data_IF_563644654209
#
_entry.id   IF_563644654209
#
_cell.length_a   1.000
_cell.length_b   1.000
_cell.length_c   1.000
_cell.angle_alpha   90.00
_cell.angle_beta   90.00
_cell.angle_gamma   90.00
#
_symmetry.space_group_name_H-M   'P 1'
#
loop_
_entity.id
_entity.type
_entity.pdbx_description
1 polymer ?
#
# COMPACT_ATOMS: atom_id res chain seq x y z
N UNK A 1 -0.83 11.30 3.56
CA UNK A 1 -0.60 9.94 4.08
C UNK A 1 -1.37 9.17 4.84
N UNK A 2 -2.46 10.16 4.87
CA UNK A 2 -4.07 9.31 5.69
C UNK A 2 -4.13 7.81 5.51
N UNK A 3 -4.63 7.13 6.51
CA UNK A 3 -4.71 5.24 6.36
C UNK A 3 -6.40 5.46 5.70
N UNK A 4 -6.15 4.70 4.10
CA UNK A 4 -7.51 4.29 4.13
C UNK A 4 -8.01 2.98 4.93
N UNK A 5 -9.07 2.54 4.96
CA UNK A 5 -9.65 1.38 5.37
C UNK A 5 -8.83 0.16 4.89
N UNK A 6 -8.76 0.08 3.84
CA UNK A 6 -7.78 -0.77 3.76
C UNK A 6 -6.39 -1.53 4.33
N UNK A 7 -5.87 0.24 4.57
CA UNK A 7 -4.61 -0.18 5.05
C UNK A 7 -4.86 -0.44 6.28
N UNK A 8 -6.03 -0.24 6.92
CA UNK A 8 -6.23 -0.78 8.25
C UNK A 8 -6.63 -2.30 8.97
N UNK A 9 -7.07 -3.20 7.36
CA UNK A 9 -7.19 -4.30 7.26
C UNK A 9 -5.51 -4.83 7.15
N UNK A 10 -4.59 -4.57 6.15
CA UNK A 10 -3.27 -5.13 6.76
C UNK A 10 -2.62 -4.77 7.92
N UNK A 11 -2.78 -3.63 8.62
CA UNK A 11 -2.62 -3.37 9.97
C UNK A 11 -2.90 -4.42 11.15
N UNK A 12 -4.57 -4.73 10.86
CA UNK A 12 -5.52 -5.70 11.76
C UNK A 12 -4.60 -6.42 11.58
N UNK A 13 -4.36 -7.61 10.50
CA UNK A 13 -3.41 -8.92 10.40
C UNK A 13 -2.46 -9.18 10.56
N UNK A 14 -0.93 -8.09 10.78
CA UNK A 14 0.07 -8.08 11.01
C UNK A 14 -0.16 -7.84 12.38
N UNK A 15 -1.28 -7.08 13.16
CA UNK A 15 -1.34 -6.80 14.35
C UNK A 15 -1.70 -8.03 15.35
N UNK A 16 -2.53 -9.01 14.56
CA UNK A 16 -2.87 -10.34 15.31
C UNK A 16 -1.82 -10.85 15.45
N UNK A 17 -1.02 -11.65 13.99
CA UNK A 17 0.30 -12.31 13.80
C UNK A 17 1.46 -11.87 14.53
N UNK A 18 1.85 -10.71 14.90
CA UNK A 18 2.80 -10.40 15.43
C UNK A 18 2.89 -9.94 17.01
N UNK A 19 2.03 -9.09 16.86
CA UNK A 19 1.75 -7.58 18.37
C UNK A 19 0.85 -8.38 19.50
N UNK A 20 -0.12 -9.73 19.50
CA UNK A 20 -1.17 -9.87 20.25
C UNK A 20 -1.88 -8.95 20.41
N UNK A 21 -1.75 -9.10 22.20
CA UNK A 21 -2.32 -7.96 22.91
C UNK A 21 -2.11 -6.52 22.63
N UNK A 22 -0.26 -6.54 22.50
CA UNK A 22 0.12 -5.32 22.01
C UNK A 22 -0.65 -4.57 20.76
N UNK A 23 -1.34 -5.46 19.84
CA UNK A 23 -1.61 -4.61 18.23
C UNK A 23 -2.44 -3.57 18.12
N UNK A 24 -2.92 -3.38 19.03
CA UNK A 24 -4.05 -2.01 19.30
C UNK A 24 -2.87 -0.67 19.54
N UNK A 25 -2.00 -0.72 20.09
CA UNK A 25 -0.54 0.47 20.56
C UNK A 25 -0.11 0.36 18.97
N UNK A 26 0.57 -1.18 18.32
CA UNK A 26 1.20 -0.87 17.01
C UNK A 26 0.26 0.22 15.90
N UNK A 27 -0.97 -0.05 15.68
CA UNK A 27 -1.67 0.00 15.17
C UNK A 27 -1.64 1.76 15.35
N UNK A 28 -2.21 2.15 16.44
CA UNK A 28 -2.30 3.47 16.78
C UNK A 28 -1.11 4.36 16.89
N UNK A 29 0.55 3.79 17.13
CA UNK A 29 1.56 4.16 16.41
C UNK A 29 1.67 4.64 15.20
N UNK A 30 1.44 3.71 14.30
CA UNK A 30 1.50 3.79 12.75
C UNK A 30 0.44 4.88 12.21
N UNK A 31 -0.64 4.66 12.90
CA UNK A 31 -2.04 6.02 12.72
C UNK A 31 -0.95 7.44 12.92
N UNK A 32 -0.30 7.59 14.23
CA UNK A 32 0.17 9.00 14.56
C UNK A 32 1.72 9.47 14.23
N UNK A 33 2.22 8.08 13.32
CA UNK A 33 3.36 8.33 12.70
C UNK A 33 2.66 9.02 10.89
N UNK A 34 1.90 8.45 10.42
CA UNK A 34 1.26 8.60 9.06
C UNK A 34 1.05 10.07 9.33
N UNK A 35 -0.08 10.78 10.40
CA UNK A 35 -0.26 12.28 10.78
C UNK A 35 1.16 13.14 10.54
N UNK A 36 1.82 12.31 11.26
CA UNK A 36 3.21 13.23 11.62
C UNK A 36 3.71 13.11 10.19
N UNK A 37 3.76 12.27 9.40
CA UNK A 37 4.61 12.51 8.15
C UNK A 37 4.14 12.91 7.31
N UNK A 38 2.83 13.52 7.46
CA UNK A 38 1.92 14.50 6.93
C UNK A 38 2.43 15.49 6.44
N UNK A 39 2.34 16.02 7.73
CA UNK A 39 2.54 17.62 8.33
C UNK A 39 4.05 17.34 7.72
N UNK A 40 5.01 16.88 8.28
CA UNK A 40 6.35 16.92 8.08
C UNK A 40 6.81 17.04 6.31
N UNK A 41 6.58 15.98 5.41
CA UNK A 41 5.97 16.42 3.68
C UNK A 41 5.45 17.68 3.44
N UNK A 42 3.83 18.02 4.10
CA UNK A 42 3.95 19.37 3.93
C UNK A 42 4.25 20.77 4.25
N UNK A 43 4.83 20.34 5.35
CA UNK A 43 5.87 21.50 5.65
C UNK A 43 7.28 21.79 4.52
N UNK A 44 7.71 20.62 4.24
CA UNK A 44 8.86 20.26 3.87
C UNK A 44 8.53 20.79 2.40
N UNK A 45 7.36 20.62 1.79
CA UNK A 45 6.60 20.70 0.47
C UNK A 45 6.54 22.99 0.12
N UNK A 46 5.79 23.37 1.25
CA UNK A 46 5.95 24.50 1.52
C UNK A 46 6.71 25.45 1.83
N UNK A 47 8.23 24.71 2.16
CA UNK A 47 9.46 25.51 2.11
C UNK A 47 10.57 25.61 0.67
N UNK A 48 10.00 24.42 -0.08
CA UNK A 48 10.72 23.95 -1.09
C UNK A 48 10.22 24.10 -2.80
N UNK A 49 8.94 24.01 -2.94
CA UNK A 49 8.35 24.23 -4.14
C UNK A 49 7.25 25.22 -4.44
N UNK A 50 6.25 25.16 -3.45
CA UNK A 50 5.03 25.12 -3.52
C UNK A 50 4.85 26.65 -2.74
N UNK A 51 5.70 27.99 -3.17
CA UNK A 51 5.35 29.73 -2.64
C UNK A 51 4.14 30.01 -3.56
N UNK A 52 2.88 29.22 -3.72
CA UNK A 52 1.83 30.18 -4.61
C UNK A 52 0.47 31.21 -3.57
N UNK A 53 0.47 32.01 -4.14
CA UNK A 53 -0.84 32.99 -3.07
C UNK A 53 -1.51 31.78 -2.67
N UNK A 54 -2.12 31.66 -1.98
CA UNK A 54 -3.66 31.20 -1.62
C UNK A 54 -4.67 31.31 -3.05
N UNK A 55 -5.13 30.25 -3.85
CA UNK A 55 -6.47 31.13 -4.66
C UNK A 55 -7.67 31.47 -3.74
N UNK A 56 -8.22 32.40 -3.90
CA UNK A 56 -9.22 32.61 -2.84
C UNK A 56 -10.37 31.54 -3.36
N UNK A 57 -10.43 30.15 -2.75
CA UNK A 57 -11.79 29.71 -3.08
C UNK A 57 -12.57 29.80 -1.82
N UNK A 58 -13.93 30.69 -2.70
CA UNK A 58 -14.76 30.67 -1.93
C UNK A 58 -15.44 29.60 -2.06
N UNK A 59 -15.42 28.78 -1.15
CA UNK A 59 -16.39 27.38 -1.22
C UNK A 59 -17.49 27.44 -0.49
N UNK A 60 -18.54 27.89 -1.18
CA UNK A 60 -20.11 28.39 -0.81
C UNK A 60 -20.21 27.28 -0.56
N UNK A 61 -20.71 26.80 1.16
CA UNK A 61 -21.29 25.21 1.54
C UNK A 61 -22.75 25.30 0.73
N UNK A 62 -23.05 24.49 0.02
CA UNK A 62 -24.63 24.24 -0.34
C UNK A 62 -25.51 24.10 0.50
N UNK A 63 -26.73 24.39 0.46
CA UNK A 63 -27.86 24.03 1.41
C UNK A 63 -27.95 22.39 1.78
N UNK A 64 -27.60 21.98 3.40
CA UNK A 64 -27.74 20.76 3.76
C UNK A 64 -29.07 20.22 3.65
N UNK A 65 -29.27 19.51 2.20
CA UNK A 65 -30.66 18.51 2.68
C UNK A 65 -30.34 17.47 3.69
N UNK A 66 -31.82 16.84 3.96
CA UNK A 66 -31.77 15.93 4.83
C UNK A 66 -31.55 14.81 3.62
N UNK A 67 -31.09 13.48 4.10
CA UNK A 67 -30.83 12.39 3.00
C UNK A 67 -31.91 11.45 3.24
N UNK A 68 -33.04 11.14 2.21
CA UNK A 68 -33.81 10.17 1.91
C UNK A 68 -33.26 9.09 2.20
N UNK A 69 -33.49 8.02 3.38
CA UNK A 69 -33.23 6.49 3.39
C UNK A 69 -33.23 5.90 2.25
N UNK A 70 -34.10 6.13 1.47
CA UNK A 70 -34.28 4.97 0.27
C UNK A 70 -33.37 4.99 -0.50
N UNK A 71 -33.06 6.89 -1.06
CA UNK A 71 -31.97 7.16 -1.93
C UNK A 71 -31.04 6.66 -1.83
N UNK A 72 -30.53 6.66 -0.32
CA UNK A 72 -29.18 6.25 0.55
C UNK A 72 -28.82 4.94 0.02
N UNK A 73 -30.13 3.97 0.07
CA UNK A 73 -29.79 2.73 0.42
C UNK A 73 -30.26 1.97 -1.43
N UNK A 74 -30.28 2.64 -1.57
CA UNK A 74 -30.12 2.31 -3.34
C UNK A 74 -28.81 3.24 -3.84
N UNK A 75 -28.47 4.22 -3.72
CA UNK A 75 -27.36 4.51 -4.40
C UNK A 75 -26.30 3.76 -4.13
N UNK A 76 -26.14 3.34 -2.15
CA UNK A 76 -24.92 2.38 -1.68
C UNK A 76 -24.98 1.28 -2.50
N UNK A 77 -26.20 0.59 -2.58
CA UNK A 77 -25.80 -0.52 -3.24
C UNK A 77 -26.01 -0.83 -4.91
N UNK A 78 -25.94 0.29 -5.10
CA UNK A 78 -25.60 0.69 -6.87
C UNK A 78 -23.87 0.39 -6.79
N UNK A 79 -23.62 1.40 -6.03
CA UNK A 79 -22.05 1.63 -5.44
C UNK A 79 -21.62 0.19 -5.28
N UNK A 80 -22.03 -0.65 -4.10
CA UNK A 80 -21.47 -1.37 -3.78
C UNK A 80 -21.29 -2.58 -4.84
N UNK A 81 -22.74 -2.90 -5.50
CA UNK A 81 -23.25 -3.86 -6.60
C UNK A 81 -21.63 -3.27 -7.65
N UNK A 82 -21.45 -2.33 -8.24
CA UNK A 82 -20.63 -1.32 -8.95
C UNK A 82 -19.23 -1.79 -8.67
N UNK A 83 -18.94 -1.82 -7.20
CA UNK A 83 -17.47 -2.07 -6.79
C UNK A 83 -17.20 -3.83 -6.87
N UNK A 84 -18.32 -4.42 -6.26
CA UNK A 84 -17.80 -5.93 -6.20
C UNK A 84 -18.11 -6.68 -7.44
N UNK A 85 -18.53 -6.05 -8.79
CA UNK A 85 -18.45 -6.20 -10.03
C UNK A 85 -17.03 -6.37 -10.29
N UNK A 86 -16.92 -4.81 -10.25
CA UNK A 86 -15.08 -4.45 -11.04
C UNK A 86 -13.96 -5.06 -9.96
N UNK A 87 -13.89 -5.22 -8.69
CA UNK A 87 -13.01 -5.28 -7.74
C UNK A 87 -13.01 -7.06 -8.18
N UNK A 88 -13.99 -7.46 -8.16
CA UNK A 88 -13.88 -9.30 -8.87
C UNK A 88 -13.66 -9.41 -9.54
N UNK A 89 -13.59 -9.44 -10.77
CA UNK A 89 -13.09 -8.92 -12.37
C UNK A 89 -11.74 -8.86 -12.07
N UNK A 90 -11.24 -8.25 -11.29
CA UNK A 90 -9.53 -8.46 -11.35
C UNK A 90 -9.19 -9.50 -10.42
N UNK A 91 -9.52 -8.95 -9.35
CA UNK A 91 -8.98 -10.41 -8.43
C UNK A 91 -9.49 -11.75 -8.85
N UNK A 92 -10.43 -11.77 -9.71
CA UNK A 92 -10.35 -13.38 -10.03
C UNK A 92 -9.23 -13.62 -11.01
N UNK A 93 -8.68 -12.54 -12.49
CA UNK A 93 -8.17 -12.71 -13.49
C UNK A 93 -6.40 -12.83 -12.46
N UNK A 94 -6.28 -12.02 -11.33
CA UNK A 94 -5.22 -11.69 -10.70
C UNK A 94 -5.08 -13.19 -10.22
N UNK A 95 -6.47 -13.64 -9.61
CA UNK A 95 -5.63 -15.24 -8.84
C UNK A 95 -5.55 -16.17 -9.63
N UNK A 96 -6.56 -16.48 -11.27
CA UNK A 96 -6.22 -17.26 -12.09
C UNK A 96 -4.24 -17.12 -12.75
N UNK A 97 -4.18 -16.01 -12.78
CA UNK A 97 -2.68 -15.00 -13.07
C UNK A 97 -1.81 -15.88 -12.23
N UNK A 98 -1.85 -15.25 -11.03
CA UNK A 98 -0.85 -16.27 -9.49
C UNK A 98 -1.19 -17.43 -9.71
N UNK A 99 -1.90 -18.07 -9.52
CA UNK A 99 -2.16 -19.74 -9.78
C UNK A 99 -1.51 -20.16 -11.18
N UNK A 100 -1.44 -19.61 -12.01
CA UNK A 100 -0.82 -20.14 -13.34
C UNK A 100 0.66 -20.01 -12.82
N UNK A 101 1.22 -18.68 -12.76
CA UNK A 101 2.38 -18.05 -12.33
C UNK A 101 3.16 -19.16 -11.38
N UNK A 102 2.43 -19.42 -10.21
CA UNK A 102 2.63 -20.09 -9.34
C UNK A 102 3.13 -22.01 -9.51
N UNK A 103 2.40 -22.44 -10.41
CA UNK A 103 2.37 -23.59 -11.16
C UNK A 103 3.40 -23.89 -11.89
N UNK A 104 3.74 -22.67 -12.81
CA UNK A 104 4.90 -22.86 -14.06
C UNK A 104 5.99 -22.25 -13.44
N UNK A 105 7.13 -22.67 -14.27
CA UNK A 105 8.78 -22.36 -13.97
C UNK A 105 8.49 -21.52 -15.21
N UNK A 106 9.40 -20.44 -15.36
CA UNK A 106 10.25 -19.83 -16.06
C UNK A 106 10.47 -20.72 -17.30
N UNK A 107 11.06 -21.09 -17.47
CA UNK A 107 11.27 -22.65 -18.43
C UNK A 107 10.22 -23.36 -18.77
N UNK A 108 8.53 -23.02 -18.49
CA UNK A 108 7.65 -24.16 -18.77
C UNK A 108 7.14 -24.84 -18.39
N UNK A 109 7.90 -25.58 -17.30
CA UNK A 109 8.11 -26.73 -16.75
C UNK A 109 6.94 -26.74 -15.51
N UNK A 110 5.90 -28.02 -15.41
CA UNK A 110 5.23 -27.87 -14.02
C UNK A 110 5.90 -27.90 -12.85
N UNK A 111 5.80 -27.14 -11.88
CA UNK A 111 6.68 -26.98 -10.46
C UNK A 111 6.08 -27.68 -9.68
N UNK A 112 6.74 -28.29 -8.53
CA UNK A 112 6.52 -29.27 -7.62
C UNK A 112 6.94 -28.60 -6.38
N UNK A 113 7.71 -26.69 -6.37
CA UNK A 113 8.18 -26.28 -5.34
C UNK A 113 7.77 -24.55 -5.97
N UNK A 114 7.03 -24.54 -4.73
CA UNK A 114 6.98 -23.11 -4.88
C UNK A 114 7.97 -22.16 -5.28
N UNK A 115 8.93 -22.49 -4.60
CA UNK A 115 10.49 -21.76 -4.48
C UNK A 115 10.89 -21.73 -6.05
N UNK A 116 10.45 -21.90 -7.12
CA UNK A 116 11.13 -22.28 -8.45
C UNK A 116 10.08 -21.73 -9.13
N UNK A 117 9.26 -21.32 -9.02
CA UNK A 117 7.87 -20.41 -9.64
C UNK A 117 8.60 -19.40 -10.40
N UNK A 118 7.79 -19.19 -11.26
CA UNK A 118 7.89 -18.14 -12.79
C UNK A 118 7.66 -16.58 -11.44
N UNK A 119 6.73 -17.11 -10.53
CA UNK A 119 6.61 -15.89 -9.86
C UNK A 119 7.86 -15.59 -8.51
N UNK A 120 7.88 -16.41 -7.57
CA UNK A 120 9.30 -16.62 -7.12
C UNK A 120 10.63 -16.15 -7.84
N UNK A 121 10.50 -16.13 -8.85
CA UNK A 121 12.58 -15.99 -9.67
C UNK A 121 12.03 -14.51 -9.97
N UNK A 122 11.09 -13.96 -10.46
CA UNK A 122 11.37 -12.56 -11.04
C UNK A 122 10.82 -12.00 -9.40
N UNK A 123 10.32 -12.24 -8.49
CA UNK A 123 10.07 -11.51 -7.20
C UNK A 123 11.73 -11.58 -6.61
N UNK A 124 12.47 -12.44 -6.52
CA UNK A 124 13.40 -12.76 -6.07
C UNK A 124 14.66 -11.94 -6.52
N UNK A 125 14.34 -10.99 -7.61
CA UNK A 125 15.37 -10.29 -8.69
C UNK A 125 14.86 -8.88 -7.53
N UNK A 126 14.19 -8.68 -7.18
CA UNK A 126 13.96 -7.38 -6.79
C UNK A 126 13.61 -7.05 -5.53
N UNK A 127 13.52 -8.62 -4.49
CA UNK A 127 13.78 -8.60 -2.83
C UNK A 127 15.19 -7.88 -1.99
N UNK A 128 16.07 -8.17 -2.79
CA UNK A 128 16.99 -8.13 -2.41
C UNK A 128 17.18 -6.57 -1.83
N UNK A 129 16.09 -5.48 -2.66
CA UNK A 129 16.20 -3.71 -2.43
C UNK A 129 15.49 -3.68 -0.76
N UNK A 130 14.41 -4.88 -0.64
CA UNK A 130 13.95 -4.96 0.22
C UNK A 130 14.87 -5.15 1.86
N UNK A 131 15.68 -6.00 1.52
CA UNK A 131 16.66 -6.62 2.76
C UNK A 131 16.87 -5.59 3.94
N UNK A 132 17.07 -4.02 3.39
CA UNK A 132 17.90 -2.94 4.62
C UNK A 132 16.11 -2.95 5.41
N UNK A 133 14.73 -2.76 4.78
CA UNK A 133 13.50 -2.89 5.58
C UNK A 133 13.59 -4.20 6.56
N UNK A 134 13.78 -5.17 6.37
CA UNK A 134 14.09 -6.31 7.19
C UNK A 134 13.29 -7.52 6.33
N UNK A 135 13.00 -7.29 5.06
CA UNK A 135 11.99 -8.70 4.18
C UNK A 135 13.64 -9.26 3.63
N UNK A 136 13.54 -10.44 4.40
CA UNK A 136 14.72 -11.67 4.00
C UNK A 136 14.27 -12.35 2.29
N UNK A 137 15.49 -12.71 1.90
CA UNK A 137 15.27 -13.16 0.48
C UNK A 137 14.33 -14.15 0.15
N UNK A 138 14.10 -15.12 1.44
CA UNK A 138 13.61 -16.12 1.69
C UNK A 138 12.14 -15.50 1.61
N UNK A 139 11.38 -14.32 1.79
CA UNK A 139 9.79 -13.83 1.89
C UNK A 139 9.81 -12.69 0.50
N UNK A 140 10.13 -13.64 -0.88
CA UNK A 140 9.60 -12.90 -1.63
C UNK A 140 8.04 -12.50 -2.32
N UNK A 141 7.60 -13.76 -1.17
CA UNK A 141 5.90 -13.65 -1.04
C UNK A 141 5.44 -11.67 -0.57
N UNK A 142 6.27 -11.49 0.22
CA UNK A 142 6.23 -9.90 0.86
C UNK A 142 6.66 -8.62 -0.07
N UNK A 143 7.30 -9.17 -1.22
CA UNK A 143 7.74 -8.28 -1.90
C UNK A 143 6.70 -8.39 -2.90
N UNK A 144 6.16 -9.71 -3.72
CA UNK A 144 4.57 -9.81 -4.19
C UNK A 144 3.20 -9.08 -3.96
N UNK A 145 3.15 -8.82 -2.36
CA UNK A 145 2.39 -8.67 -1.86
C UNK A 145 2.71 -6.74 -1.75
N UNK A 146 3.93 -6.38 -2.01
CA UNK A 146 4.18 -4.63 -1.95
C UNK A 146 3.50 -4.36 -3.00
N UNK A 147 3.99 -5.02 -4.38
CA UNK A 147 3.91 -4.82 -6.06
C UNK A 147 2.00 -4.69 -5.88
N UNK A 148 1.49 -6.08 -5.85
CA UNK A 148 -0.15 -5.79 -5.87
C UNK A 148 -0.64 -4.63 -5.19
N UNK A 149 -0.48 -4.59 -4.02
CA UNK A 149 -0.93 -3.43 -2.92
C UNK A 149 -0.29 -2.61 -3.64
N UNK A 150 0.44 -1.74 -4.67
CA UNK A 150 1.14 -0.34 -5.33
C UNK A 150 -0.62 -0.07 -5.83
N UNK A 151 -0.61 -1.36 -6.94
CA UNK A 151 -1.95 -0.83 -7.72
C UNK A 151 -3.53 -1.01 -6.48
N UNK A 152 -3.54 -2.07 -5.80
CA UNK A 152 -4.82 -2.21 -5.08
C UNK A 152 -4.36 -2.74 -3.82
N UNK A 153 -4.88 -1.31 -2.41
CA UNK A 153 -4.04 -1.87 -0.92
C UNK A 153 -4.88 -3.00 -0.58
N UNK A 154 -6.24 -3.00 -0.88
CA UNK A 154 -7.08 -4.02 -0.47
C UNK A 154 -6.89 -5.76 -1.00
N UNK A 155 -6.13 -6.05 -2.14
CA UNK A 155 -5.42 -7.42 -2.62
C UNK A 155 -4.50 -7.53 -1.90
N UNK A 156 -3.91 -6.40 -1.23
CA UNK A 156 -2.35 -7.18 -0.25
C UNK A 156 -3.08 -8.38 0.68
N UNK A 157 -3.63 -8.25 1.43
CA UNK A 157 -4.25 -9.27 2.23
C UNK A 157 -4.60 -10.57 1.99
N UNK A 158 -5.27 -10.67 0.50
CA UNK A 158 -5.90 -11.62 0.28
C UNK A 158 -4.26 -12.15 -0.79
N UNK A 159 -3.69 -11.71 -1.65
CA UNK A 159 -2.39 -12.21 -2.05
C UNK A 159 -1.43 -12.97 -1.05
N UNK A 160 -1.16 -12.23 0.24
CA UNK A 160 -0.38 -12.64 1.33
C UNK A 160 -0.94 -14.03 1.96
N UNK A 161 -2.11 -13.82 1.84
CA UNK A 161 -2.88 -15.03 2.09
C UNK A 161 -2.72 -16.64 1.36
N UNK A 162 -2.59 -16.19 -0.04
CA UNK A 162 -2.68 -17.11 -0.81
C UNK A 162 -1.63 -17.82 -1.25
N UNK A 163 -0.55 -17.16 -0.98
CA UNK A 163 1.34 -17.41 -1.34
C UNK A 163 1.99 -18.12 -0.18
N UNK A 164 1.13 -17.40 1.36
CA UNK A 164 1.59 -18.46 2.62
C UNK A 164 1.04 -19.52 2.32
N UNK A 165 -0.43 -19.74 2.16
CA UNK A 165 -0.85 -20.68 2.69
C UNK A 165 -0.59 -22.15 1.44
N UNK A 166 -0.28 -21.49 0.36
CA UNK A 166 0.55 -22.31 -0.58
C UNK A 166 1.98 -23.15 -0.31
N UNK A 167 1.83 -22.02 0.09
CA UNK A 167 3.64 -22.38 1.14
C UNK A 167 2.95 -23.50 2.21
N UNK A 168 2.60 -23.05 3.28
CA UNK A 168 1.66 -24.18 3.99
C UNK A 168 1.73 -25.27 3.61
N UNK A 169 0.69 -25.38 2.78
CA UNK A 169 0.29 -26.53 1.82
C UNK A 169 0.74 -27.46 1.00
N UNK A 170 2.28 -26.69 0.90
CA UNK A 170 3.47 -27.44 0.14
C UNK A 170 4.04 -29.02 1.01
N UNK A 171 3.59 -28.75 2.16
CA UNK A 171 4.45 -29.74 3.11
C UNK A 171 3.80 -30.86 3.14
N UNK A 172 2.14 -30.59 2.82
CA UNK A 172 1.32 -31.86 2.36
C UNK A 172 1.14 -32.67 1.18
N UNK A 173 1.40 -33.79 1.22
CA UNK A 173 1.68 -34.31 -0.19
C UNK A 173 -0.10 -34.41 -0.53
N UNK A 174 -0.10 -33.58 -2.06
CA UNK A 174 -1.16 -32.98 -2.89
C UNK A 174 -2.11 -35.35 -2.95
N UNK A 175 -3.23 -35.16 -2.68
CA UNK A 175 -3.69 -36.53 -2.85
C UNK A 175 -4.69 -36.48 -3.84
N UNK A 176 -4.44 -36.86 -5.09
CA UNK A 176 -5.41 -36.85 -5.88
C UNK A 176 -7.15 -37.41 -6.03
N UNK A 177 -7.02 -38.71 -4.93
CA UNK A 177 -8.19 -39.47 -4.66
C UNK A 177 -9.14 -38.70 -3.84
N UNK A 178 -8.73 -37.54 -3.08
CA UNK A 178 -9.62 -36.93 -2.14
C UNK A 178 -10.10 -35.53 -2.49
N UNK A 179 -9.44 -35.09 -3.44
CA UNK A 179 -9.54 -33.43 -4.25
C UNK A 179 -11.29 -34.03 -5.05
N UNK A 180 -12.13 -32.94 -4.54
CA UNK A 180 -13.68 -32.82 -5.45
C UNK A 180 -13.50 -31.65 -5.45
N UNK A 181 -14.14 -31.29 -6.74
CA UNK A 181 -13.92 -29.69 -6.97
C UNK A 181 -15.11 -29.29 -6.59
N UNK A 182 -16.30 -29.88 -6.74
CA UNK A 182 -17.67 -29.58 -6.21
C UNK A 182 -18.19 -29.36 -4.73
N UNK A 183 -17.29 -30.08 -4.01
CA UNK A 183 -17.49 -30.22 -2.80
C UNK A 183 -16.42 -28.59 -2.11
N UNK A 184 -15.03 -28.19 -2.44
CA UNK A 184 -13.98 -27.01 -2.61
C UNK A 184 -15.28 -26.01 -2.59
N UNK A 185 -15.72 -26.10 -4.00
CA UNK A 185 -16.66 -24.70 -4.22
C UNK A 185 -17.49 -24.56 -3.58
N UNK A 186 -18.19 -25.49 -2.63
CA UNK A 186 -19.89 -25.42 -1.72
C UNK A 186 -19.32 -25.22 -0.30
N UNK A 187 -18.19 -25.61 -0.58
CA UNK A 187 -17.00 -25.28 1.06
C UNK A 187 -17.11 -24.07 1.07
N UNK A 188 -16.02 -23.20 -0.24
CA UNK A 188 -15.95 -21.59 -0.48
C UNK A 188 -16.98 -21.04 -0.31
N UNK A 189 -18.16 -21.43 -0.25
CA UNK A 189 -19.16 -20.40 -0.77
C UNK A 189 -19.88 -20.72 0.33
N UNK A 190 -20.07 -21.83 1.57
CA UNK A 190 -20.43 -21.63 2.80
C UNK A 190 -19.82 -20.52 3.92
N UNK A 191 -18.40 -20.80 4.01
CA UNK A 191 -16.79 -20.26 4.13
C UNK A 191 -17.41 -18.57 4.05
N UNK A 192 -17.60 -18.30 2.73
CA UNK A 192 -18.29 -16.84 2.92
C UNK A 192 -19.62 -16.53 2.85
N UNK A 193 -20.22 -17.15 3.16
CA UNK A 193 -21.59 -17.11 3.68
C UNK A 193 -21.72 -16.99 5.12
N UNK A 194 -20.58 -17.50 5.90
CA UNK A 194 -20.54 -17.72 7.08
C UNK A 194 -20.12 -16.17 7.34
N UNK A 195 -18.51 -15.92 6.85
CA UNK A 195 -17.99 -14.45 6.90
C UNK A 195 -18.60 -13.16 7.37
N UNK A 196 -19.48 -13.51 6.06
CA UNK A 196 -20.84 -12.35 5.88
C UNK A 196 -21.53 -12.66 7.16
N UNK A 197 -22.13 -13.13 7.99
CA UNK A 197 -22.86 -13.34 8.71
C UNK A 197 -22.32 -13.05 9.58
N UNK A 198 -21.15 -13.15 10.11
CA UNK A 198 -19.99 -12.91 10.96
C UNK A 198 -19.81 -10.79 10.81
N UNK A 199 -19.62 -10.93 9.92
CA UNK A 199 -19.42 -9.32 9.81
C UNK A 199 -20.68 -8.51 10.45
N UNK A 200 -21.64 -9.13 9.81
CA UNK A 200 -22.97 -8.24 10.58
C UNK A 200 -23.70 -8.53 12.39
N UNK A 201 -22.30 -9.16 12.96
CA UNK A 201 -22.77 -9.23 14.60
C UNK A 201 -22.38 -8.25 15.06
N UNK A 202 -22.94 -8.12 16.01
CA UNK A 202 -23.40 -6.83 17.40
C UNK A 202 -21.90 -6.32 17.62
N UNK A 203 -20.85 -7.37 17.99
CA UNK A 203 -19.88 -7.60 18.18
C UNK A 203 -18.68 -6.36 17.85
N UNK A 204 -19.06 -7.23 16.41
CA UNK A 204 -18.22 -6.51 15.04
C UNK A 204 -18.70 -5.11 14.57
N UNK A 205 -20.27 -4.55 14.59
CA UNK A 205 -20.85 -3.65 14.41
C UNK A 205 -20.55 -2.70 15.54
N UNK A 206 -20.19 -3.06 17.06
CA UNK A 206 -19.54 -2.40 18.02
C UNK A 206 -18.57 -1.95 18.28
N UNK A 207 -17.67 -2.96 17.53
CA UNK A 207 -15.96 -2.33 17.51
C UNK A 207 -15.61 -1.95 16.29
N UNK A 208 -15.40 -0.75 16.06
CA UNK A 208 -14.91 0.04 14.46
C UNK A 208 -13.36 -1.03 13.82
N UNK A 209 -12.45 -1.29 14.95
CA UNK A 209 -11.47 -2.26 14.89
C UNK A 209 -11.45 -3.74 14.42
N UNK A 210 -12.80 -3.99 14.59
CA UNK A 210 -12.87 -5.81 14.46
C UNK A 210 -14.42 -5.88 13.06
N UNK A 211 -15.04 -4.96 13.15
CA UNK A 211 -15.59 -4.38 12.00
C UNK A 211 -14.47 -4.83 10.78
N UNK A 212 -13.27 -3.82 11.02
CA UNK A 212 -12.28 -3.61 9.80
C UNK A 212 -11.46 -4.98 9.76
N UNK A 213 -11.45 -5.68 10.80
CA UNK A 213 -10.67 -7.07 10.74
C UNK A 213 -11.88 -8.09 9.61
N UNK A 214 -12.55 -8.16 8.87
CA UNK A 214 -13.48 -8.31 8.12
C UNK A 214 -12.69 -9.04 6.96
N UNK A 215 -12.22 -10.70 6.94
CA UNK A 215 -11.45 -11.59 6.33
C UNK A 215 -9.84 -11.60 6.57
N UNK A 216 -9.47 -10.43 7.52
CA UNK A 216 -8.25 -10.54 7.93
C UNK A 216 -7.61 -11.63 9.04
N UNK A 217 -9.08 -12.84 8.84
CA UNK A 217 -7.87 -14.20 9.80
C UNK A 217 -7.45 -14.73 8.80
N UNK A 218 -6.14 -14.60 8.45
CA UNK A 218 -5.10 -15.40 7.52
C UNK A 218 -5.67 -16.85 8.18
N UNK A 219 -5.41 -17.96 7.32
CA UNK A 219 -5.38 -19.03 7.74
C UNK A 219 -3.98 -19.08 9.00
N UNK A 220 -4.84 -20.28 9.91
CA UNK A 220 -3.93 -20.04 10.83
C UNK A 220 -2.50 -21.06 10.85
N UNK A 221 -2.42 -21.57 9.69
CA UNK A 221 -0.93 -22.21 8.88
C UNK A 221 0.08 -20.92 7.98
N UNK A 222 -0.67 -20.18 7.54
CA UNK A 222 -0.09 -18.93 6.77
C UNK A 222 0.15 -17.72 7.27
N UNK A 223 -0.83 -17.71 8.88
CA UNK A 223 0.09 -16.70 10.14
C UNK A 223 1.14 -17.46 10.34
N UNK A 224 1.49 -18.85 10.51
CA UNK A 224 2.58 -19.48 11.24
C UNK A 224 3.67 -19.36 9.97
N UNK A 225 3.48 -19.65 9.04
CA UNK A 225 4.51 -19.29 7.86
C UNK A 225 4.76 -17.99 7.80
N UNK A 226 3.88 -16.93 7.64
CA UNK A 226 4.18 -15.41 7.78
C UNK A 226 5.36 -15.33 9.04
N UNK A 227 4.89 -15.78 9.95
CA UNK A 227 5.48 -15.58 11.19
C UNK A 227 7.31 -16.09 11.36
N UNK A 228 7.37 -17.00 10.54
CA UNK A 228 8.64 -17.33 10.38
C UNK A 228 9.42 -17.34 9.08
N UNK A 229 8.64 -16.55 8.27
CA UNK A 229 9.58 -15.65 7.23
C UNK A 229 10.09 -14.61 7.39
N UNK A 230 9.36 -13.41 8.20
CA UNK A 230 9.57 -12.71 8.71
C UNK A 230 10.58 -12.53 9.93
N UNK A 231 10.73 -13.96 10.53
CA UNK A 231 11.69 -14.06 11.74
C UNK A 231 11.69 -13.07 12.93
N UNK A 232 11.13 -11.49 12.88
CA UNK A 232 11.25 -10.73 14.22
C UNK A 232 10.06 -9.51 13.84
N UNK A 233 9.31 -9.63 15.00
CA UNK A 233 8.26 -8.56 15.08
C UNK A 233 9.05 -7.05 14.42
N UNK A 234 10.17 -7.15 14.32
CA UNK A 234 10.50 -5.74 14.22
C UNK A 234 10.48 -5.45 12.64
N UNK A 235 10.97 -6.42 11.84
CA UNK A 235 10.62 -6.38 10.51
C UNK A 235 9.54 -6.44 9.94
N UNK A 236 8.69 -7.20 10.81
CA UNK A 236 7.12 -6.95 10.77
C UNK A 236 6.41 -5.72 10.44
N UNK A 237 7.20 -4.80 11.65
CA UNK A 237 6.60 -3.42 11.91
C UNK A 237 7.37 -2.35 10.60
N UNK A 238 8.52 -3.02 10.43
CA UNK A 238 9.16 -2.27 9.39
C UNK A 238 8.50 -2.13 7.96
N UNK A 239 8.27 -3.29 7.63
CA UNK A 239 7.12 -3.81 6.64
C UNK A 239 5.36 -2.88 6.78
N UNK A 240 5.16 -2.62 7.30
CA UNK A 240 3.73 -2.14 7.82
C UNK A 240 4.82 -0.72 7.77
N UNK A 241 5.79 0.35 8.18
CA UNK A 241 5.77 1.48 8.01
C UNK A 241 6.12 1.72 6.34
N UNK A 242 6.42 1.46 5.50
CA UNK A 242 6.42 0.70 4.23
C UNK A 242 5.36 1.00 3.56
N UNK A 243 4.40 -0.18 3.94
CA UNK A 243 2.78 0.11 3.22
C UNK A 243 2.25 1.29 3.74
N UNK A 244 2.66 1.93 5.21
CA UNK A 244 1.83 3.46 5.24
C UNK A 244 1.80 3.98 4.29
N UNK A 245 3.66 4.56 4.16
CA UNK A 245 3.91 5.84 3.60
C UNK A 245 4.54 5.46 1.79
N UNK A 246 4.42 4.43 1.49
CA UNK A 246 4.73 3.92 0.03
C UNK A 246 3.75 4.70 -0.73
N UNK A 247 3.75 4.39 -2.30
CA UNK A 247 3.19 4.82 -3.83
C UNK A 247 1.59 4.67 -3.22
N UNK A 248 0.99 5.92 -3.60
CA UNK A 248 -0.59 6.20 -2.90
C UNK A 248 -1.89 4.85 -4.32
N UNK A 249 -2.61 4.64 -4.04
CA UNK A 249 -3.52 3.80 -4.51
C UNK A 249 -3.65 4.24 -6.50
N UNK A 250 -3.71 3.34 -7.48
CA UNK A 250 -3.94 3.97 -8.60
C UNK A 250 -4.90 5.06 -8.51
N UNK A 251 -6.36 4.80 -8.19
CA UNK A 251 -7.34 6.01 -8.05
C UNK A 251 -6.62 7.41 -7.69
N UNK A 252 -6.22 7.82 -6.42
CA UNK A 252 -5.42 8.90 -6.21
C UNK A 252 -4.76 9.38 -7.21
N UNK A 253 -4.12 8.65 -7.98
CA UNK A 253 -2.66 9.09 -9.05
C UNK A 253 -3.55 9.45 -10.28
N UNK A 254 -4.05 8.64 -10.24
CA UNK A 254 -5.57 9.03 -11.38
C UNK A 254 -6.12 10.49 -11.94
N UNK A 255 -6.57 10.63 -10.17
CA UNK A 255 -7.07 12.10 -9.98
C UNK A 255 -6.21 12.99 -9.86
N UNK A 256 -4.38 12.74 -9.30
CA UNK A 256 -3.51 13.78 -9.37
C UNK A 256 -3.30 13.63 -10.83
N UNK A 257 -3.17 12.94 -11.56
CA UNK A 257 -2.40 13.14 -12.81
C UNK A 257 -3.84 14.40 -13.76
N UNK A 258 -5.36 13.81 -13.79
CA UNK A 258 -6.11 15.11 -14.39
C UNK A 258 -5.99 16.47 -13.63
N UNK A 259 -5.71 16.46 -12.49
CA UNK A 259 -6.37 17.63 -11.54
C UNK A 259 -5.09 18.43 -11.83
N UNK A 260 -3.82 18.22 -11.53
CA UNK A 260 -2.46 18.93 -11.26
C UNK A 260 -1.89 18.50 -12.35
N UNK A 261 -0.73 17.99 -12.20
CA UNK A 261 -0.36 17.11 -14.10
C UNK A 261 0.40 15.99 -13.70
N UNK A 262 0.63 15.14 -14.97
CA UNK A 262 1.57 13.81 -14.57
C UNK A 262 2.87 14.01 -14.40
N UNK A 263 3.69 15.39 -13.80
CA UNK A 263 4.84 15.99 -13.41
C UNK A 263 4.56 15.64 -11.99
N UNK A 264 3.79 15.89 -11.31
CA UNK A 264 2.99 16.32 -9.96
C UNK A 264 3.01 14.60 -9.50
N UNK A 265 2.04 14.04 -10.43
CA UNK A 265 2.02 12.40 -9.91
C UNK A 265 3.32 11.68 -9.88
N UNK A 266 4.11 11.72 -10.93
CA UNK A 266 5.49 10.76 -10.68
C UNK A 266 5.80 11.55 -9.44
N UNK A 267 6.26 12.85 -8.88
CA UNK A 267 7.18 13.46 -8.10
C UNK A 267 6.15 13.20 -6.59
N UNK A 268 4.74 12.55 -6.59
CA UNK A 268 3.92 12.44 -5.67
C UNK A 268 4.55 10.50 -5.58
N UNK A 269 4.49 9.62 -6.14
CA UNK A 269 5.00 8.22 -6.67
C UNK A 269 6.21 8.22 -5.72
N UNK A 270 6.96 8.85 -6.36
CA UNK A 270 8.59 8.90 -6.26
C UNK A 270 8.97 9.55 -4.86
N UNK A 271 8.53 10.56 -4.52
CA UNK A 271 8.72 11.23 -2.96
C UNK A 271 8.04 10.28 -2.15
N UNK A 272 6.40 9.48 -2.21
CA UNK A 272 6.62 8.06 -1.20
C UNK A 272 7.30 7.44 -1.11
N UNK A 273 7.65 6.72 -1.80
CA UNK A 273 8.44 5.70 -2.38
C UNK A 273 9.92 6.05 -1.02
N UNK A 274 10.53 7.36 -1.42
CA UNK A 274 11.56 7.30 -1.05
C UNK A 274 11.28 7.68 0.56
N UNK A 275 10.30 8.73 0.93
CA UNK A 275 10.00 8.88 2.14
C UNK A 275 9.98 7.34 2.97
N UNK A 276 9.49 6.15 2.43
CA UNK A 276 8.84 4.96 3.21
C UNK A 276 10.05 4.13 3.39
N UNK A 277 11.06 3.69 2.02
CA UNK A 277 12.18 3.20 1.93
C UNK A 277 13.13 3.91 3.43
N UNK A 278 12.81 5.19 3.22
CA UNK A 278 13.89 5.65 4.33
C UNK A 278 13.77 5.49 5.28
N UNK A 279 12.70 5.76 6.25
CA UNK A 279 12.10 5.83 7.18
C UNK A 279 11.49 4.46 7.48
N UNK A 280 11.41 3.33 7.09
CA UNK A 280 11.24 1.75 7.26
C UNK A 280 12.55 1.28 7.29
N UNK A 281 13.47 1.70 6.65
CA UNK A 281 15.26 1.27 6.54
C UNK A 281 15.92 1.97 7.94
N UNK A 282 15.72 3.14 8.32
CA UNK A 282 16.03 3.68 9.75
C UNK A 282 15.45 3.12 11.04
N UNK A 283 13.99 2.29 10.72
CA UNK A 283 13.53 1.73 11.90
C UNK A 283 14.06 0.52 12.07
N UNK A 284 14.08 0.07 11.18
CA UNK A 284 14.80 -1.86 10.91
C UNK A 284 16.20 -1.82 11.69
N UNK A 285 16.89 -1.25 10.73
CA UNK A 285 18.33 -0.73 11.21
C UNK A 285 18.44 -0.08 12.61
N UNK A 286 17.91 0.64 13.09
CA UNK A 286 18.00 1.25 14.59
C UNK A 286 17.97 0.24 15.32
N UNK A 287 16.48 -0.70 14.91
CA UNK A 287 16.22 -2.01 16.46
C UNK A 287 17.20 -3.04 16.27
N UNK A 288 17.41 -3.15 14.93
CA UNK A 288 18.45 -4.49 14.89
C UNK A 288 20.00 -3.96 14.70
N UNK A 289 20.36 -2.82 15.40
CA UNK A 289 21.66 -2.11 15.49
C UNK A 289 22.84 -3.35 16.35
N UNK A 290 22.15 -3.67 17.38
CA UNK A 290 23.28 -4.54 18.31
C UNK A 290 23.28 -5.84 17.75
N UNK A 291 22.52 -6.57 16.83
CA UNK A 291 23.20 -7.84 15.38
C UNK A 291 24.15 -7.45 14.63
N UNK A 292 24.08 -6.42 13.84
CA UNK A 292 24.91 -6.24 12.69
C UNK A 292 25.41 -4.91 13.05
N UNK A 293 26.25 -4.50 13.46
CA UNK A 293 26.77 -2.55 13.64
C UNK A 293 27.56 -1.96 12.76
N UNK A 294 28.18 -2.91 11.79
CA UNK A 294 28.62 -2.34 10.36
C UNK A 294 28.06 -1.88 9.20
N UNK A 295 27.13 -3.43 9.02
CA UNK A 295 26.19 -3.33 7.86
C UNK A 295 24.66 -1.85 8.41
N UNK A 296 24.03 -1.94 9.61
CA UNK A 296 23.21 -1.16 9.82
C UNK A 296 23.70 0.45 10.01
N UNK A 297 25.12 0.58 10.35
CA UNK A 297 25.72 2.47 9.91
C UNK A 297 25.82 2.57 8.67
N UNK A 298 26.21 1.24 7.88
CA UNK A 298 25.96 1.61 6.48
C UNK A 298 25.02 1.78 5.28
N UNK A 299 24.09 1.19 5.96
CA UNK A 299 22.59 1.61 5.59
C UNK A 299 22.14 2.89 6.10
N UNK A 300 21.98 3.40 7.36
CA UNK A 300 21.84 4.19 8.33
C UNK A 300 22.20 5.87 7.02
N UNK A 301 23.47 5.59 6.97
CA UNK A 301 24.42 6.67 6.47
C UNK A 301 24.30 6.88 4.99
N UNK A 302 23.59 5.76 3.84
CA UNK A 302 23.37 5.95 2.89
C UNK A 302 22.12 6.15 2.94
N UNK A 303 20.99 6.43 3.40
CA UNK A 303 19.60 6.66 3.32
C UNK A 303 19.76 8.31 3.99
N UNK A 304 20.34 8.84 4.99
CA UNK A 304 20.58 9.90 5.85
C UNK A 304 21.20 10.84 4.38
N UNK A 305 22.20 10.39 3.60
CA UNK A 305 22.99 10.95 2.22
C UNK A 305 22.08 11.16 1.55
N UNK A 306 21.43 10.37 0.88
CA UNK A 306 20.27 10.18 -0.05
C UNK A 306 19.38 11.12 -0.17
N UNK A 307 18.89 11.46 1.27
CA UNK A 307 17.59 12.20 2.00
C UNK A 307 18.42 13.65 1.65
N UNK A 308 19.52 13.90 2.49
CA UNK A 308 19.89 15.47 2.41
C UNK A 308 20.51 15.73 0.41
N UNK A 309 20.79 15.24 -0.09
CA UNK A 309 20.81 15.27 -1.83
C UNK A 309 19.58 15.83 -2.50
N UNK A 310 18.69 14.44 -2.03
CA UNK A 310 17.32 14.85 -2.70
C UNK A 310 16.81 16.01 -1.98
N UNK A 311 17.46 16.87 -0.98
CA UNK A 311 16.47 17.68 -0.33
C UNK A 311 17.40 18.88 -0.87
N UNK A 312 18.28 18.79 -1.39
CA UNK A 312 19.29 19.61 -2.18
C UNK A 312 19.38 20.06 -3.28
N UNK A 313 18.61 19.32 -4.27
CA UNK A 313 18.62 19.14 -5.26
C UNK A 313 16.64 19.71 -5.22
N UNK A 314 16.12 19.44 -4.35
CA UNK A 314 15.02 20.03 -4.56
C UNK A 314 14.98 21.62 -3.82
N UNK A 315 15.69 22.01 -2.99
CA UNK A 315 16.04 23.08 -3.23
C UNK A 315 16.68 24.17 -4.12
N UNK A 316 17.32 23.24 -5.34
CA UNK A 316 18.13 23.91 -6.03
C UNK A 316 17.44 24.06 -7.41
N UNK A 317 16.07 23.22 -7.42
CA UNK A 317 14.67 23.17 -8.63
C UNK A 317 14.06 24.57 -7.77
N UNK A 318 14.30 24.87 -6.65
CA UNK A 318 12.86 25.64 -6.75
C UNK A 318 13.86 27.22 -6.84
N UNK A 319 15.01 27.51 -7.28
CA UNK A 319 15.61 28.45 -7.76
C UNK A 319 15.34 28.61 -9.37
N UNK A 320 15.28 27.49 -10.28
CA UNK A 320 14.88 27.50 -11.83
C UNK A 320 13.61 27.02 -11.62
N UNK A 321 12.31 26.88 -10.79
CA UNK A 321 10.69 27.18 -10.83
C UNK A 321 10.44 28.29 -10.44
N UNK A 322 10.93 29.28 -9.73
CA UNK A 322 10.47 30.57 -8.95
C UNK A 322 10.98 31.23 -10.04
N UNK A 323 12.41 30.81 -10.84
CA UNK A 323 12.55 31.61 -12.49
C UNK A 323 11.71 31.63 -13.79
N UNK A 324 11.41 30.27 -13.58
CA UNK A 324 10.31 30.06 -14.64
C UNK A 324 8.83 31.05 -14.04
N UNK A 325 8.47 30.54 -13.13
CA UNK A 325 6.90 31.48 -12.87
C UNK A 325 7.03 33.17 -12.68
N UNK A 326 8.20 33.65 -12.92
CA UNK A 326 8.51 35.16 -12.54
C UNK A 326 8.73 35.55 -13.97
N UNK A 327 9.53 34.51 -15.08
CA UNK A 327 9.05 34.58 -16.66
C UNK A 327 8.04 34.58 -17.44
N UNK A 328 7.50 33.20 -17.02
CA UNK A 328 6.12 32.83 -17.41
C UNK A 328 5.01 34.56 -16.98
N UNK A 329 5.09 34.82 -15.79
CA UNK A 329 4.35 36.13 -15.62
C UNK A 329 4.35 37.30 -16.15
N UNK A 330 4.00 37.79 -17.89
CA UNK A 330 3.23 38.51 -18.67
C UNK A 330 3.22 39.57 -17.05
N UNK A 331 4.34 40.36 -17.24
CA UNK A 331 3.77 41.52 -16.36
C UNK A 331 2.56 42.40 -17.26
N UNK A 332 1.67 43.18 -16.39
CA UNK A 332 0.87 44.03 -17.09
C UNK A 332 1.56 45.04 -18.14
N UNK A 333 2.51 45.52 -18.00
CA UNK A 333 3.10 46.22 -19.08
C UNK A 333 3.94 45.36 -20.12
N UNK A 334 3.83 43.87 -20.22
CA UNK A 334 4.07 43.10 -21.34
C UNK A 334 2.90 42.58 -22.09
N UNK A 335 1.37 42.30 -21.69
CA UNK A 335 0.37 42.58 -21.63
C UNK A 335 -0.63 43.85 -22.86
N UNK A 336 0.30 45.17 -22.09
CA UNK A 336 0.02 46.09 -22.81
C UNK A 336 0.72 46.18 -24.05
N UNK A 337 1.51 45.56 -24.88
CA UNK A 337 2.29 45.85 -25.75
C UNK A 337 2.26 44.72 -27.13
N UNK A 338 1.95 43.90 -26.79
CA UNK A 338 1.16 42.71 -27.70
C UNK A 338 -0.26 43.18 -28.34
N UNK A 339 -0.06 42.89 -29.62
CA UNK A 339 -1.52 43.40 -30.57
C UNK A 339 -2.23 42.17 -30.32
N UNK A 340 -1.69 40.74 -29.87
CA UNK A 340 -3.06 39.93 -29.69
C UNK A 340 -2.94 39.84 -28.36
N UNK A 341 -4.62 39.83 -28.01
CA UNK A 341 -5.68 40.17 -27.14
C UNK A 341 -5.36 39.21 -26.18
N UNK A 342 -4.73 38.52 -25.82
CA UNK A 342 -4.44 36.82 -25.09
C UNK A 342 -3.78 37.23 -23.88
N UNK A 343 -4.62 38.25 -22.70
CA UNK A 343 -4.66 38.27 -21.33
C UNK A 343 -6.41 37.68 -20.96
N UNK A 344 -6.56 36.55 -20.66
CA UNK A 344 -8.24 36.46 -19.65
C UNK A 344 -7.79 36.72 -18.64
#
# INVERSE_FOLDING_TARGET
FMSCGARLAIFAVFAAAFFGQNGALAVFSLYVLGIVMAIATGLMLKHTIMRGEASPFVMELPVYHVPHVKSLLIQTWQRLKGFVLRAGKVIVIVSIFLSALNSFSLNGKIVDNINDSALASVSRVITPVFKPIGVHEDNWQATVGLFTGAMAKEVVVGTLNTLYTAEDIQNEAFNPQAFNLGDELLAAVDETWQSLKDTFSLSVLANPIEASKGDGEMATGAMGVMGSKFGSAAAAYSYLIFVLLYIPCISVMGAIARESSRGWMMFSVLWGLNIAYSLSTLYYQTVSFSQHPRYSLVCILAVVLFNIVVFGLLRRARSRVDVSLLATRKTPSSCCQSPTGDCH
#
